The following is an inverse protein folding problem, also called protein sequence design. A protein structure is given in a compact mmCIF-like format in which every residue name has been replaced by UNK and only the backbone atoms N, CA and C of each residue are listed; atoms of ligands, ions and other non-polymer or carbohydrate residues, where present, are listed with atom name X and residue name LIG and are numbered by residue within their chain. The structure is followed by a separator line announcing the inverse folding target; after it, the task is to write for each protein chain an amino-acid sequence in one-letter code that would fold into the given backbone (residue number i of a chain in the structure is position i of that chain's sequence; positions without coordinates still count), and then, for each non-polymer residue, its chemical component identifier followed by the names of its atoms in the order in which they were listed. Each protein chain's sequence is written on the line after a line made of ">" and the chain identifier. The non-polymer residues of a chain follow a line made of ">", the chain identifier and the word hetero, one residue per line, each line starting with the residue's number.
data_IF_402177507473
#
_entry.id   IF_402177507473
#
_cell.length_a   1.000
_cell.length_b   1.000
_cell.length_c   1.000
_cell.angle_alpha   90.00
_cell.angle_beta   90.00
_cell.angle_gamma   90.00
#
_symmetry.space_group_name_H-M   'P 1'
#
loop_
_entity.id
_entity.type
_entity.pdbx_description
1 polymer ?
#
# COMPACT_ATOMS: atom_id res chain seq x y z
N UNK A 1 2.44 -0.78 -12.15
CA UNK A 1 3.89 -0.88 -11.42
C UNK A 1 3.43 -0.05 -10.52
N UNK A 2 2.84 1.08 -10.42
CA UNK A 2 2.31 1.48 -8.93
C UNK A 2 1.06 1.73 -8.31
N UNK A 3 0.58 1.76 -7.01
CA UNK A 3 -0.60 2.13 -7.13
C UNK A 3 -1.68 0.45 -6.75
N UNK A 4 -1.30 -0.38 -7.14
CA UNK A 4 -2.02 -1.20 -6.81
C UNK A 4 -2.51 -1.94 -5.23
N UNK A 5 -2.09 -1.67 -4.79
CA UNK A 5 -2.79 -2.00 -3.33
C UNK A 5 -1.52 -2.72 -2.04
N UNK A 6 -0.23 -2.88 -2.57
CA UNK A 6 0.44 -3.67 -2.24
C UNK A 6 1.15 -2.75 -0.47
N UNK A 7 1.07 -1.30 -0.21
CA UNK A 7 0.98 -1.27 0.67
C UNK A 7 0.11 -1.07 1.88
N UNK A 8 -1.26 -1.11 1.56
CA UNK A 8 -2.33 -1.12 2.02
C UNK A 8 -2.70 -2.74 3.02
N UNK A 9 -2.17 -3.68 2.18
CA UNK A 9 -1.96 -5.50 1.92
C UNK A 9 -0.78 -5.69 3.06
N UNK A 10 0.39 -4.94 3.18
CA UNK A 10 1.81 -4.62 4.01
C UNK A 10 0.85 -4.71 5.49
N UNK A 11 0.18 -3.52 5.65
CA UNK A 11 -0.83 -3.21 6.94
C UNK A 11 -1.56 -4.32 7.27
N UNK A 12 -2.23 -4.49 6.41
CA UNK A 12 -3.56 -5.48 6.93
C UNK A 12 -2.89 -6.88 7.55
N UNK A 13 -2.12 -7.23 6.37
CA UNK A 13 -1.26 -9.03 6.77
C UNK A 13 -0.47 -8.71 8.55
N UNK A 14 -0.10 -7.34 8.53
CA UNK A 14 0.60 -7.22 9.75
C UNK A 14 0.20 -6.63 11.06
N UNK A 15 -0.87 -6.22 10.49
CA UNK A 15 -2.09 -6.03 11.60
C UNK A 15 -2.89 -7.57 12.35
N UNK A 16 -3.12 -8.37 10.94
CA UNK A 16 -3.69 -9.99 11.43
C UNK A 16 -2.58 -10.23 12.12
N UNK A 17 -1.39 -10.53 11.67
CA UNK A 17 -0.40 -11.52 12.47
C UNK A 17 -0.34 -11.33 13.72
N UNK A 18 -0.27 -9.49 14.34
CA UNK A 18 -0.39 -8.96 15.75
C UNK A 18 -1.42 -9.49 16.25
N UNK A 19 -2.61 -9.13 15.74
CA UNK A 19 -4.08 -9.49 16.48
C UNK A 19 -4.07 -10.87 16.60
N UNK A 20 -4.17 -11.55 15.56
CA UNK A 20 -4.99 -13.30 15.18
C UNK A 20 -4.26 -13.91 15.81
N UNK A 21 -2.63 -14.24 15.48
CA UNK A 21 -1.58 -15.15 16.18
C UNK A 21 -0.74 -14.65 16.95
N UNK A 22 -1.46 -14.85 18.40
CA UNK A 22 -0.28 -14.69 19.97
C UNK A 22 0.68 -13.48 20.07
N UNK A 23 0.25 -12.15 19.16
CA UNK A 23 1.06 -10.68 18.98
C UNK A 23 2.66 -11.14 18.38
N UNK A 24 2.30 -12.01 17.13
CA UNK A 24 3.60 -12.30 16.72
C UNK A 24 4.45 -11.35 16.32
N UNK A 25 5.91 -11.06 16.47
CA UNK A 25 6.86 -9.80 16.15
C UNK A 25 6.63 -9.97 14.54
N UNK A 26 5.87 -8.79 13.79
CA UNK A 26 6.18 -8.44 12.83
C UNK A 26 7.70 -7.83 12.38
N UNK A 27 8.58 -8.26 11.20
CA UNK A 27 9.46 -7.22 10.23
C UNK A 27 8.66 -6.91 9.13
N UNK A 28 9.11 -5.83 8.25
CA UNK A 28 8.75 -5.68 7.34
C UNK A 28 10.17 -5.06 6.35
N UNK A 29 9.49 -5.57 5.42
CA UNK A 29 11.08 -5.45 4.46
C UNK A 29 10.98 -4.05 3.71
N UNK A 30 11.56 -3.27 3.66
CA UNK A 30 11.53 -2.10 2.56
C UNK A 30 12.71 -1.74 1.92
N UNK A 31 12.20 -1.57 0.65
CA UNK A 31 14.06 -0.79 -0.37
C UNK A 31 14.29 0.47 0.25
N UNK A 32 13.09 1.22 0.58
CA UNK A 32 13.94 2.73 1.12
C UNK A 32 13.60 3.25 -0.37
N UNK A 33 12.61 3.35 -1.32
CA UNK A 33 12.92 4.02 -2.33
C UNK A 33 12.91 5.92 -2.17
N UNK A 34 13.90 5.79 -3.18
CA UNK A 34 14.09 7.26 -3.31
C UNK A 34 14.92 8.12 -2.25
N UNK A 35 15.00 7.34 -0.92
CA UNK A 35 15.67 7.46 0.32
C UNK A 35 17.08 7.94 0.32
N UNK A 36 17.50 8.95 0.60
CA UNK A 36 19.28 9.28 0.26
C UNK A 36 20.05 8.47 1.23
N UNK A 37 19.55 7.76 2.51
CA UNK A 37 20.33 6.71 2.75
C UNK A 37 19.92 5.33 2.59
N UNK A 38 19.18 4.86 1.50
CA UNK A 38 18.59 3.66 0.96
C UNK A 38 20.29 2.75 0.98
N UNK A 39 20.99 2.47 1.90
CA UNK A 39 22.58 1.75 2.01
C UNK A 39 22.07 0.59 1.64
N UNK A 40 23.24 -0.27 1.47
CA UNK A 40 24.05 -1.49 1.45
C UNK A 40 23.30 -2.15 3.12
N UNK A 41 23.40 -0.90 3.64
CA UNK A 41 23.50 -1.70 5.06
C UNK A 41 22.10 -1.86 5.80
N UNK A 42 21.34 -2.45 6.31
CA UNK A 42 20.17 -3.17 7.17
C UNK A 42 19.86 -1.90 7.97
N UNK A 43 18.56 -1.27 8.49
CA UNK A 43 18.45 -0.19 9.31
C UNK A 43 16.86 -0.26 9.78
N UNK A 44 16.82 -0.45 10.60
CA UNK A 44 15.53 -0.17 11.60
C UNK A 44 14.78 0.84 11.78
N UNK A 45 13.86 1.21 11.03
CA UNK A 45 13.34 2.98 11.49
C UNK A 45 13.17 3.05 13.11
N UNK A 46 13.12 4.10 13.12
CA UNK A 46 12.90 4.72 14.32
C UNK A 46 11.59 5.60 14.37
N UNK A 47 11.18 6.06 14.53
CA UNK A 47 9.69 7.44 15.16
C UNK A 47 10.30 8.25 14.50
N UNK A 48 11.14 8.99 14.84
CA UNK A 48 12.37 10.34 14.51
C UNK A 48 13.11 10.20 13.04
N UNK A 49 12.67 9.31 12.36
CA UNK A 49 13.18 8.71 10.77
C UNK A 49 12.16 9.61 10.15
N UNK A 50 12.68 10.25 9.16
CA UNK A 50 12.38 11.05 8.02
C UNK A 50 12.14 10.45 6.56
N UNK A 51 11.39 10.94 5.79
CA UNK A 51 10.74 10.45 4.51
C UNK A 51 12.31 10.65 2.95
N UNK A 52 12.99 11.92 3.53
CA UNK A 52 14.21 12.02 2.98
C UNK A 52 14.94 11.10 2.82
N UNK A 53 15.37 10.82 3.80
CA UNK A 53 16.16 9.85 4.12
C UNK A 53 16.13 8.41 3.34
N UNK A 54 14.64 8.11 4.18
CA UNK A 54 14.44 6.42 4.25
C UNK A 54 13.38 6.06 3.32
N UNK A 55 12.70 7.11 2.27
CA UNK A 55 11.96 6.92 1.14
C UNK A 55 10.50 6.90 2.28
N UNK A 56 9.39 7.50 1.73
CA UNK A 56 8.18 7.95 1.78
C UNK A 56 7.03 7.13 2.51
N UNK A 57 7.21 5.89 1.92
CA UNK A 57 6.71 4.27 1.56
C UNK A 57 7.04 3.83 3.01
N UNK A 58 8.45 3.62 3.71
CA UNK A 58 9.40 2.85 4.58
C UNK A 58 8.64 3.98 5.67
N UNK A 59 9.03 5.01 5.95
CA UNK A 59 8.44 5.64 7.05
C UNK A 59 6.83 5.99 7.14
N UNK A 60 6.14 5.86 5.91
CA UNK A 60 4.80 5.65 6.35
C UNK A 60 4.43 4.39 7.00
N UNK A 61 4.87 3.39 6.93
CA UNK A 61 5.01 1.59 7.15
C UNK A 61 5.44 2.20 8.88
N UNK A 62 6.34 2.81 9.07
CA UNK A 62 6.52 2.56 10.43
C UNK A 62 5.95 3.58 11.27
N UNK A 63 5.53 4.82 10.45
CA UNK A 63 4.50 5.20 11.71
C UNK A 63 2.89 4.78 12.08
N UNK A 64 2.95 4.38 11.05
CA UNK A 64 1.05 3.87 10.93
C UNK A 64 1.68 2.43 11.92
N UNK A 65 2.50 1.25 11.45
CA UNK A 65 2.38 0.32 12.43
C UNK A 65 3.40 0.41 13.50
N UNK A 66 2.84 0.65 14.60
CA UNK A 66 3.61 0.88 16.14
C UNK A 66 3.95 -0.64 16.61
N UNK A 67 3.33 -1.98 16.10
CA UNK A 67 3.81 -2.74 16.81
C UNK A 67 4.99 -3.88 15.42
N UNK A 68 5.25 -3.13 14.33
CA UNK A 68 5.64 -3.56 13.46
C UNK A 68 7.41 -3.18 13.29
N UNK A 69 8.26 -3.96 13.29
CA UNK A 69 9.76 -3.20 12.73
C UNK A 69 9.67 -3.37 11.36
N UNK A 70 10.14 -1.73 10.96
CA UNK A 70 10.52 -1.90 9.28
C UNK A 70 11.81 -1.36 9.20
N UNK A 71 12.21 -2.67 8.58
CA UNK A 71 13.89 -2.60 8.20
C UNK A 71 14.11 -2.14 6.57
N UNK A 72 14.59 -1.07 6.58
CA UNK A 72 15.15 -0.50 4.85
C UNK A 72 16.64 -0.95 4.62
N UNK A 73 16.53 -1.74 3.46
CA UNK A 73 17.89 -2.00 2.93
C UNK A 73 17.42 -2.67 1.22
N UNK A 74 18.52 -2.01 0.38
CA UNK A 74 18.16 -2.57 -0.84
C UNK A 74 18.93 -3.96 -1.09
N UNK A 75 19.38 -4.91 -0.18
CA UNK A 75 20.19 -6.59 -0.03
C UNK A 75 18.45 -6.53 0.92
N UNK A 76 17.42 -7.29 0.48
CA UNK A 76 16.33 -7.84 0.93
C UNK A 76 16.39 -9.17 2.44
N UNK A 77 18.02 -9.89 1.98
CA UNK A 77 18.36 -10.74 3.02
C UNK A 77 19.00 -10.61 4.32
N UNK A 78 20.03 -9.37 3.57
CA UNK A 78 20.34 -8.55 5.24
C UNK A 78 19.70 -7.86 5.68
N UNK A 79 18.12 -7.63 5.05
CA UNK A 79 17.28 -6.90 5.87
C UNK A 79 16.68 -7.81 7.09
N UNK A 80 16.16 -8.83 6.27
CA UNK A 80 15.70 -10.07 6.87
C UNK A 80 16.86 -11.08 8.22
N UNK A 81 18.03 -11.24 7.73
CA UNK A 81 18.75 -11.12 8.54
C UNK A 81 18.98 -10.14 10.34
N UNK A 82 18.61 -9.03 9.69
CA UNK A 82 18.35 -8.11 10.73
C UNK A 82 17.18 -8.29 11.57
N UNK A 83 16.00 -8.47 10.92
CA UNK A 83 14.88 -8.64 11.28
C UNK A 83 14.62 -9.78 12.74
N UNK A 84 15.91 -10.78 12.18
CA UNK A 84 15.04 -11.56 12.53
C UNK A 84 16.63 -12.41 13.84
N UNK A 85 17.37 -11.37 14.24
CA UNK A 85 18.42 -10.70 15.33
C UNK A 85 17.40 -10.04 16.04
N UNK A 86 16.62 -8.80 15.80
CA UNK A 86 15.58 -8.35 16.54
C UNK A 86 14.49 -8.97 17.25
N UNK A 87 13.99 -10.06 16.69
CA UNK A 87 13.06 -11.11 17.34
C UNK A 87 12.19 -10.67 16.41
N UNK A 88 12.19 -10.63 15.30
CA UNK A 88 10.83 -10.70 14.44
C UNK A 88 10.55 -12.44 14.40
N UNK A 89 9.58 -12.80 13.81
CA UNK A 89 9.00 -14.10 13.84
C UNK A 89 8.13 -14.39 12.39
N UNK A 90 7.18 -13.08 12.19
CA UNK A 90 6.77 -13.24 10.95
C UNK A 90 7.74 -12.14 9.92
N UNK A 91 8.19 -12.43 8.52
CA UNK A 91 8.65 -10.94 7.23
C UNK A 91 7.81 -10.83 6.47
N UNK A 92 7.65 -9.91 6.61
CA UNK A 92 7.04 -9.51 5.22
C UNK A 92 8.13 -8.76 4.64
N UNK A 93 7.69 -9.29 3.13
CA UNK A 93 8.42 -8.43 2.25
C UNK A 93 8.18 -7.43 1.36
N UNK A 94 7.48 -6.28 1.11
CA UNK A 94 7.05 -5.24 0.07
C UNK A 94 7.82 -5.26 -0.95
N UNK A 95 7.22 -5.63 -2.33
CA UNK A 95 7.98 -5.30 -3.37
C UNK A 95 8.90 -6.70 -3.63
N UNK A 96 8.59 -8.05 -3.02
CA UNK A 96 9.06 -8.69 -3.22
C UNK A 96 9.48 -9.84 -3.93
N UNK A 97 8.71 -10.11 -5.11
CA UNK A 97 8.46 -10.89 -5.86
C UNK A 97 9.98 -11.47 -7.08
N UNK A 98 10.58 -10.50 -6.97
CA UNK A 98 11.69 -10.26 -7.45
C UNK A 98 13.27 -10.54 -7.29
N UNK A 99 13.05 -10.81 -5.79
CA UNK A 99 14.25 -11.18 -5.26
C UNK A 99 14.44 -12.68 -4.55
N UNK A 100 14.26 -13.33 -5.99
CA UNK A 100 15.13 -14.84 -5.29
C UNK A 100 15.67 -15.41 -4.64
N UNK A 101 16.83 -14.72 -3.83
CA UNK A 101 17.40 -14.59 -3.13
C UNK A 101 17.11 -14.98 -1.89
N UNK A 102 16.34 -14.30 -1.44
CA UNK A 102 15.42 -14.07 -0.19
C UNK A 102 14.01 -15.66 -0.60
N UNK A 103 14.24 -16.49 0.79
CA UNK A 103 13.83 -17.63 1.11
C UNK A 103 12.29 -16.92 1.48
N UNK A 104 11.17 -17.72 0.89
CA UNK A 104 9.82 -17.58 0.90
C UNK A 104 9.17 -18.38 1.81
N UNK A 105 8.37 -18.39 2.70
CA UNK A 105 7.20 -19.30 2.63
C UNK A 105 5.83 -19.20 1.58
N UNK A 106 5.71 -17.95 1.64
CA UNK A 106 4.47 -17.62 0.79
C UNK A 106 4.69 -16.39 -0.06
N UNK A 107 4.09 -16.37 -1.38
CA UNK A 107 4.09 -15.07 -2.36
C UNK A 107 2.64 -15.24 -2.82
N UNK A 108 2.51 -13.88 -2.64
CA UNK A 108 1.17 -13.05 -2.74
C UNK A 108 1.71 -12.15 -4.34
N UNK A 109 0.81 -12.36 -5.10
CA UNK A 109 0.59 -11.32 -6.65
C UNK A 109 -0.45 -10.95 -6.34
N UNK A 110 0.20 -9.23 -6.14
CA UNK A 110 -1.15 -8.09 -6.34
C UNK A 110 -1.01 -7.71 -7.21
N UNK A 111 -2.79 -7.75 -8.39
CA UNK A 111 -2.78 -7.45 -9.40
C UNK A 111 -4.29 -6.21 -9.12
N UNK A 112 -3.68 -4.93 -10.10
CA UNK A 112 -4.78 -4.52 -10.41
C UNK A 112 -5.48 -4.63 -11.23
N UNK A 113 -6.72 -4.73 -10.80
CA UNK A 113 -7.89 -5.65 -11.76
C UNK A 113 -8.54 -4.79 -12.72
N UNK A 114 -8.41 -3.27 -12.99
CA UNK A 114 -8.75 -2.44 -14.05
C UNK A 114 -7.59 -2.93 -15.24
N UNK A 115 -6.46 -3.31 -15.13
CA UNK A 115 -5.52 -2.93 -15.86
C UNK A 115 -4.99 -4.80 -15.95
N UNK A 116 -5.23 -5.77 -15.57
CA UNK A 116 -4.77 -6.86 -15.23
C UNK A 116 -2.96 -7.15 -15.47
N UNK A 117 -3.04 -7.84 -16.78
CA UNK A 117 -1.23 -8.17 -16.90
C UNK A 117 -1.31 -6.85 -18.32
N UNK A 118 -2.34 -6.20 -18.77
CA UNK A 118 -2.10 -5.20 -19.52
C UNK A 118 -1.73 -5.85 -21.34
N UNK A 119 -0.75 -5.62 -21.90
CA UNK A 119 -0.59 -6.37 -23.05
C UNK A 119 0.20 -7.29 -22.93
N UNK A 120 0.94 -8.21 -21.89
CA UNK A 120 1.19 -9.17 -21.24
C UNK A 120 3.39 -9.47 -21.53
N UNK A 121 3.32 -7.82 -22.50
CA UNK A 121 4.49 -7.87 -22.60
C UNK A 121 5.51 -7.32 -21.06
N UNK A 122 6.90 -7.95 -21.60
CA UNK A 122 7.63 -7.37 -20.51
C UNK A 122 8.18 -5.86 -20.85
N UNK A 123 8.84 -4.78 -19.19
CA UNK A 123 9.13 -3.40 -19.92
C UNK A 123 10.51 -3.62 -20.74
N UNK A 124 10.82 -2.94 -22.05
CA UNK A 124 10.16 -1.44 -21.57
C UNK A 124 8.52 -1.33 -22.53
N UNK A 125 8.51 -3.18 -23.72
CA UNK A 125 6.86 -3.18 -24.54
C UNK A 125 5.95 -3.36 -23.86
N UNK A 126 5.80 -3.55 -22.29
CA UNK A 126 4.28 -3.60 -21.95
C UNK A 126 4.78 -3.41 -20.15
N UNK A 127 3.61 -3.46 -19.67
CA UNK A 127 3.89 -3.22 -18.03
C UNK A 127 4.31 -4.33 -17.21
N UNK A 128 5.04 -5.36 -17.69
CA UNK A 128 5.13 -6.47 -16.66
C UNK A 128 6.60 -6.73 -16.67
N UNK A 129 7.29 -7.00 -15.03
CA UNK A 129 8.10 -6.94 -14.47
C UNK A 129 8.99 -8.15 -14.86
N UNK A 130 7.85 -9.42 -15.29
CA UNK A 130 8.36 -10.96 -15.01
C UNK A 130 7.35 -11.16 -16.05
N UNK A 131 7.89 -12.60 -16.53
CA UNK A 131 6.69 -13.24 -17.46
C UNK A 131 5.63 -13.61 -16.76
N UNK A 132 4.30 -13.45 -17.29
CA UNK A 132 2.74 -13.91 -17.33
C UNK A 132 3.23 -15.41 -16.35
N UNK A 133 3.85 -16.02 -16.90
CA UNK A 133 4.06 -17.47 -16.33
C UNK A 133 4.43 -17.52 -14.74
N UNK A 134 4.83 -16.66 -14.60
CA UNK A 134 5.02 -16.28 -12.99
C UNK A 134 4.20 -16.21 -12.13
N UNK A 135 2.81 -15.95 -12.39
CA UNK A 135 1.53 -16.21 -11.56
C UNK A 135 1.57 -17.78 -11.46
N UNK A 136 2.14 -18.65 -11.88
CA UNK A 136 1.80 -20.15 -11.71
C UNK A 136 2.84 -20.67 -10.49
N UNK A 137 3.44 -19.62 -10.34
CA UNK A 137 4.59 -19.68 -9.13
C UNK A 137 4.18 -19.66 -8.20
N UNK A 138 3.23 -18.76 -8.03
CA UNK A 138 2.91 -17.69 -6.23
C UNK A 138 1.65 -18.59 -5.59
N UNK A 139 1.77 -18.35 -4.48
CA UNK A 139 0.81 -18.75 -3.93
C UNK A 139 -0.73 -18.59 -3.79
N UNK A 140 -1.19 -17.19 -3.82
CA UNK A 140 -2.18 -16.78 -4.03
C UNK A 140 -2.18 -15.15 -5.05
N UNK A 141 -3.08 -14.36 -5.80
CA UNK A 141 -2.90 -13.42 -6.37
C UNK A 141 -4.13 -12.78 -5.76
N UNK A 142 -4.16 -11.81 -5.49
CA UNK A 142 -4.57 -10.58 -5.37
C UNK A 142 -5.35 -9.45 -6.12
N UNK A 143 -6.67 -9.37 -6.06
CA UNK A 143 -7.10 -8.63 -7.27
C UNK A 143 -7.30 -7.40 -6.81
N UNK A 144 -6.77 -6.12 -7.25
CA UNK A 144 -7.26 -4.85 -6.43
C UNK A 144 -8.57 -4.35 -7.79
N UNK A 145 -9.94 -4.62 -7.36
CA UNK A 145 -11.29 -4.19 -7.84
C UNK A 145 -12.44 -4.61 -7.50
N UNK A 146 -12.74 -5.54 -6.46
CA UNK A 146 -13.95 -6.17 -6.08
C UNK A 146 -13.97 -7.17 -7.14
N UNK A 147 -15.31 -7.54 -7.23
CA UNK A 147 -15.95 -8.84 -7.82
C UNK A 147 -15.54 -8.45 -10.00
N UNK A 148 -15.86 -7.19 -9.86
CA UNK A 148 -15.70 -7.06 -11.60
C UNK A 148 -14.42 -7.45 -12.08
N UNK A 149 -13.46 -7.05 -11.26
CA UNK A 149 -11.81 -7.56 -11.52
C UNK A 149 -11.69 -9.51 -11.37
N UNK A 150 -12.30 -9.92 -10.41
CA UNK A 150 -12.32 -11.18 -10.39
C UNK A 150 -12.99 -11.96 -12.04
N UNK A 151 -14.02 -11.65 -12.10
CA UNK A 151 -14.67 -11.77 -13.64
C UNK A 151 -13.58 -11.60 -14.60
N UNK A 152 -13.35 -10.50 -14.59
CA UNK A 152 -12.16 -10.27 -16.04
C UNK A 152 -11.24 -10.83 -15.96
N UNK A 153 -10.77 -11.03 -14.45
CA UNK A 153 -9.23 -12.20 -14.68
C UNK A 153 -9.51 -13.54 -14.94
N UNK A 154 -10.73 -14.57 -14.87
CA UNK A 154 -11.49 -15.53 -15.18
C UNK A 154 -10.95 -15.43 -16.83
N UNK A 155 -11.88 -14.67 -17.17
CA UNK A 155 -12.37 -14.31 -18.73
C UNK A 155 -10.15 -13.77 -19.44
N UNK A 156 -9.53 -13.21 -18.78
CA UNK A 156 -8.01 -13.18 -19.11
C UNK A 156 -7.54 -14.18 -19.16
N UNK A 157 -7.15 -15.00 -18.10
CA UNK A 157 -6.33 -16.24 -17.86
C UNK A 157 -7.11 -17.17 -18.92
N UNK A 158 -8.48 -17.49 -19.28
CA UNK A 158 -8.80 -18.39 -20.19
C UNK A 158 -8.29 -18.00 -21.67
N UNK A 159 -8.41 -16.72 -21.61
CA UNK A 159 -7.56 -16.25 -23.16
C UNK A 159 -6.03 -16.42 -23.07
N UNK A 160 -5.32 -16.48 -21.99
CA UNK A 160 -3.74 -16.75 -22.11
C UNK A 160 -3.06 -18.73 -21.95
N UNK A 161 -4.60 -18.92 -21.91
CA UNK A 161 -4.14 -20.15 -21.95
C UNK A 161 -3.92 -20.94 -20.82
N UNK A 162 -3.83 -20.27 -19.37
CA UNK A 162 -3.87 -20.30 -18.09
C UNK A 162 -4.68 -21.02 -16.94
N UNK A 163 -4.20 -22.12 -16.42
CA UNK A 163 -5.71 -22.88 -16.02
C UNK A 163 -5.26 -23.19 -14.80
N UNK A 164 -4.11 -22.82 -13.77
CA UNK A 164 -3.47 -23.91 -12.23
C UNK A 164 -2.89 -22.37 -11.69
N UNK A 165 -4.13 -21.84 -11.30
CA UNK A 165 -3.79 -20.48 -10.26
C UNK A 165 -4.51 -21.19 -8.92
N UNK A 166 -3.55 -21.70 -7.94
CA UNK A 166 -4.01 -21.86 -6.68
C UNK A 166 -5.07 -21.41 -5.74
N UNK A 167 -4.99 -20.01 -5.66
CA UNK A 167 -6.02 -19.57 -5.18
C UNK A 167 -5.75 -17.89 -5.43
N UNK A 168 -7.54 -17.83 -5.61
CA UNK A 168 -7.57 -15.90 -6.27
C UNK A 168 -8.46 -15.24 -5.40
N UNK A 169 -8.38 -13.81 -4.64
CA UNK A 169 -9.36 -13.34 -3.66
C UNK A 169 -9.29 -12.06 -4.41
N UNK A 170 -10.19 -11.13 -4.77
CA UNK A 170 -10.42 -9.93 -4.85
C UNK A 170 -10.29 -9.08 -3.52
N UNK A 171 -9.90 -7.82 -3.82
CA UNK A 171 -10.40 -6.98 -2.54
C UNK A 171 -10.35 -5.30 -2.77
N UNK A 172 -10.62 -4.77 -2.48
CA UNK A 172 -11.29 -2.70 -2.72
C UNK A 172 -10.13 -2.36 -1.54
N UNK A 173 -9.67 -0.90 -1.92
CA UNK A 173 -9.28 0.20 -1.07
C UNK A 173 -10.26 1.29 -0.68
N UNK A 174 -10.52 1.23 0.64
CA UNK A 174 -11.77 2.20 1.09
C UNK A 174 -10.72 3.34 1.75
N UNK A 175 -11.06 4.91 1.01
CA UNK A 175 -10.79 5.74 1.76
C UNK A 175 -11.85 6.38 2.81
N UNK A 176 -12.86 5.73 2.89
CA UNK A 176 -13.90 6.44 4.10
C UNK A 176 -13.55 7.00 5.37
N UNK A 177 -12.21 7.20 5.83
CA UNK A 177 -11.55 7.58 7.13
C UNK A 177 -10.77 8.69 6.82
N UNK A 178 -11.06 9.61 7.46
CA UNK A 178 -9.90 10.78 7.68
C UNK A 178 -9.26 11.10 8.78
N UNK A 179 -8.06 11.32 9.13
CA UNK A 179 -7.57 12.07 10.26
C UNK A 179 -7.16 13.37 10.43
N UNK A 180 -7.51 14.43 10.82
CA UNK A 180 -6.91 15.41 10.83
C UNK A 180 -5.37 15.64 11.74
N UNK A 181 -4.49 16.06 10.69
CA UNK A 181 -3.03 16.21 10.84
C UNK A 181 -2.28 16.92 12.29
N UNK A 182 -3.64 18.00 12.90
CA UNK A 182 -2.86 18.63 14.02
C UNK A 182 -3.40 18.49 15.37
N UNK A 183 -4.81 17.51 15.45
CA UNK A 183 -5.44 17.52 16.57
C UNK A 183 -5.83 15.87 16.31
N UNK A 184 -5.77 15.48 15.23
CA UNK A 184 -5.54 13.62 15.27
C UNK A 184 -7.11 13.19 15.16
N UNK A 185 -8.21 14.35 15.30
CA UNK A 185 -9.62 13.38 15.13
C UNK A 185 -9.91 13.28 14.33
N UNK A 186 -11.13 11.75 14.17
CA UNK A 186 -11.19 11.00 13.01
C UNK A 186 -12.37 11.73 12.57
N UNK A 187 -12.68 11.73 11.26
CA UNK A 187 -13.73 12.28 10.39
C UNK A 187 -13.69 11.14 9.29
N UNK A 188 -14.99 11.51 8.88
CA UNK A 188 -15.58 10.48 7.68
C UNK A 188 -15.65 11.57 6.27
N UNK A 189 -15.49 10.90 4.96
CA UNK A 189 -15.93 11.70 3.81
C UNK A 189 -17.11 12.21 3.98
N UNK A 190 -18.10 11.98 4.20
CA UNK A 190 -19.35 12.18 3.76
C UNK A 190 -19.88 13.39 5.00
N UNK A 191 -18.62 13.82 6.00
CA UNK A 191 -19.04 15.39 6.56
C UNK A 191 -18.03 15.92 5.87
N UNK A 192 -17.77 16.16 4.00
CA UNK A 192 -17.25 17.03 3.23
C UNK A 192 -18.04 16.82 2.44
N UNK A 193 -19.78 16.15 2.14
CA UNK A 193 -20.58 16.10 1.00
C UNK A 193 -20.48 17.67 0.91
N UNK A 194 -21.10 17.90 -0.87
CA UNK A 194 -21.60 19.34 -1.05
C UNK A 194 -20.08 20.07 -0.83
N UNK A 195 -19.03 20.10 -0.57
CA UNK A 195 -17.45 20.79 -0.04
C UNK A 195 -16.22 20.58 -1.10
N UNK A 196 -16.04 22.08 -1.36
CA UNK A 196 -14.73 21.69 -2.73
C UNK A 196 -13.61 21.14 -1.69
N UNK A 197 -12.71 20.39 -2.05
CA UNK A 197 -11.65 20.22 -0.96
C UNK A 197 -10.20 19.72 -2.05
N UNK A 198 -9.22 20.42 -1.44
CA UNK A 198 -8.17 20.01 -2.69
C UNK A 198 -7.25 19.00 -1.73
N UNK A 199 -6.44 18.05 -3.13
CA UNK A 199 -6.08 16.81 -2.94
C UNK A 199 -4.75 16.90 -3.33
N UNK A 200 -4.01 16.37 -2.43
CA UNK A 200 -2.29 16.07 -2.51
C UNK A 200 -2.39 14.75 -2.60
N UNK A 201 -2.22 14.21 -4.15
CA UNK A 201 -1.86 12.62 -4.08
C UNK A 201 -0.75 12.25 -5.03
N UNK A 202 0.52 12.26 -4.78
CA UNK A 202 2.08 12.06 -5.61
C UNK A 202 1.68 10.21 -5.33
N UNK A 203 0.84 9.88 -5.96
CA UNK A 203 0.81 8.55 -6.07
C UNK A 203 0.49 7.92 -7.68
N UNK A 204 0.67 6.58 -8.19
CA UNK A 204 0.71 6.17 -9.39
C UNK A 204 -0.39 6.17 -10.12
N UNK A 205 -1.87 6.58 -9.51
CA UNK A 205 -3.07 6.47 -9.84
C UNK A 205 -3.51 7.48 -9.15
N UNK A 206 -3.60 8.66 -9.39
CA UNK A 206 -4.69 9.74 -8.30
C UNK A 206 -6.08 9.89 -8.85
N UNK A 207 -6.06 9.59 -9.88
CA UNK A 207 -7.28 9.90 -10.63
C UNK A 207 -8.68 9.09 -9.95
N UNK A 208 -8.28 8.06 -9.74
CA UNK A 208 -8.96 6.82 -8.96
C UNK A 208 -9.09 7.26 -7.55
N UNK A 209 -8.28 7.32 -6.77
CA UNK A 209 -8.68 8.29 -5.82
C UNK A 209 -9.63 9.40 -5.56
N UNK A 210 -9.30 10.44 -6.65
CA UNK A 210 -10.55 11.41 -6.75
C UNK A 210 -11.59 11.10 -7.10
N UNK A 211 -11.86 10.39 -8.30
CA UNK A 211 -13.13 9.67 -8.43
C UNK A 211 -13.77 8.98 -6.85
N UNK A 212 -13.03 8.06 -6.54
CA UNK A 212 -13.28 7.56 -5.06
C UNK A 212 -14.14 8.83 -4.04
N UNK A 213 -13.49 9.98 -3.75
CA UNK A 213 -14.03 10.93 -3.10
C UNK A 213 -15.07 11.84 -3.61
N UNK A 214 -15.03 11.49 -4.78
CA UNK A 214 -16.12 12.61 -5.78
C UNK A 214 -17.61 11.71 -5.39
N UNK A 215 -17.08 10.23 -5.33
CA UNK A 215 -18.60 9.47 -5.20
C UNK A 215 -19.47 10.07 -4.00
N UNK A 216 -18.68 10.59 -3.06
CA UNK A 216 -19.73 11.34 -1.91
C UNK A 216 -19.62 12.83 -2.07
N UNK A 217 -19.67 12.87 -3.32
CA UNK A 217 -20.62 14.72 -3.56
C UNK A 217 -19.49 15.75 -3.15
N UNK A 218 -18.26 15.18 -3.10
CA UNK A 218 -17.07 16.45 -3.09
C UNK A 218 -16.51 16.63 -4.23
N UNK A 219 -16.50 17.96 -4.33
CA UNK A 219 -15.78 18.70 -5.75
C UNK A 219 -14.66 18.66 -5.34
N UNK A 220 -13.58 17.75 -6.05
CA UNK A 220 -12.06 17.60 -6.06
C UNK A 220 -11.26 18.77 -6.77
N UNK A 221 -10.45 19.36 -5.67
CA UNK A 221 -9.28 20.48 -6.67
C UNK A 221 -8.06 19.76 -6.61
N UNK A 222 -7.12 18.71 -7.75
CA UNK A 222 -6.30 18.16 -7.47
C UNK A 222 -5.03 19.57 -7.73
N UNK A 223 -4.30 18.92 -6.62
CA UNK A 223 -2.95 19.74 -6.41
C UNK A 223 -1.74 18.69 -7.05
N UNK A 224 -1.66 19.88 -8.57
CA UNK A 224 -0.78 18.82 -9.05
C UNK A 224 1.07 18.58 -8.74
N UNK A 225 1.31 17.30 -8.19
CA UNK A 225 2.39 16.91 -8.24
C UNK A 225 3.03 15.07 -8.76
N UNK A 226 4.52 15.71 -9.05
CA UNK A 226 5.45 14.23 -9.22
C UNK A 226 5.29 13.48 -8.34
N UNK A 227 4.74 11.77 -8.98
CA UNK A 227 5.42 10.72 -8.19
C UNK A 227 6.54 11.29 -6.89
N UNK A 228 6.27 11.30 -6.00
CA UNK A 228 7.14 11.72 -4.49
C UNK A 228 7.69 12.95 -4.74
N UNK A 229 7.46 13.65 -5.38
CA UNK A 229 7.43 15.63 -5.44
C UNK A 229 7.29 15.62 -3.85
N UNK A 230 7.76 17.14 -3.62
CA UNK A 230 7.25 18.05 -2.76
C UNK A 230 7.13 19.35 -3.16
N UNK A 231 5.77 19.67 -2.57
CA UNK A 231 5.47 21.17 -2.57
C UNK A 231 5.19 22.19 -1.14
N UNK A 232 4.62 23.46 -1.35
CA UNK A 232 4.99 24.04 -0.29
C UNK A 232 3.27 24.02 0.24
N UNK A 233 2.82 23.09 0.92
CA UNK A 233 1.68 23.01 1.66
C UNK A 233 0.87 23.96 1.97
N UNK A 234 1.52 25.03 2.52
CA UNK A 234 1.01 26.26 2.89
C UNK A 234 0.49 27.18 2.02
N UNK A 235 0.90 27.22 1.03
CA UNK A 235 0.60 27.81 -0.59
C UNK A 235 -1.38 27.56 -0.59
N UNK A 236 -1.48 26.33 0.10
CA UNK A 236 -3.03 25.61 -0.72
C UNK A 236 -4.20 25.90 1.04
N UNK A 237 -3.17 26.39 1.75
CA UNK A 237 -3.94 26.27 3.34
C UNK A 237 -5.02 28.04 3.35
N UNK A 238 -6.03 27.64 3.21
CA UNK A 238 -6.70 28.45 3.66
C UNK A 238 -7.69 28.17 4.70
N UNK A 239 -8.65 28.80 5.81
CA UNK A 239 -9.30 28.50 6.75
C UNK A 239 -10.58 27.97 6.25
N UNK A 240 -10.56 27.79 5.22
CA UNK A 240 -12.14 27.57 4.18
C UNK A 240 -11.96 25.90 3.81
N UNK A 241 -11.48 26.11 2.85
CA UNK A 241 -10.74 24.60 2.24
C UNK A 241 -10.03 23.80 2.46
N UNK A 242 -10.59 22.56 2.84
CA UNK A 242 -9.88 21.42 3.29
C UNK A 242 -8.65 21.17 2.76
N UNK A 243 -7.62 20.67 2.63
CA UNK A 243 -6.59 19.49 2.19
C UNK A 243 -6.55 18.51 3.02
N UNK A 244 -6.84 17.60 1.51
CA UNK A 244 -6.50 15.93 2.07
C UNK A 244 -5.00 15.85 1.61
N UNK A 245 -4.87 15.12 2.21
CA UNK A 245 -3.21 14.27 1.76
C UNK A 245 -3.23 12.52 1.71
N UNK A 246 -2.52 12.10 0.86
CA UNK A 246 -2.36 10.24 1.13
C UNK A 246 -1.74 10.44 2.53
N UNK A 247 -1.43 8.98 2.63
CA UNK A 247 0.03 8.79 4.14
C UNK A 247 0.99 9.57 3.88
N UNK A 248 1.50 8.61 2.06
CA UNK A 248 2.50 8.80 1.82
C UNK A 248 3.31 10.20 1.39
N UNK A 249 2.16 10.41 1.38
CA UNK A 249 2.18 12.71 1.21
C UNK A 249 2.67 12.97 2.77
N UNK A 250 1.77 12.90 3.41
CA UNK A 250 1.75 13.37 4.64
C UNK A 250 2.89 13.12 5.67
N UNK A 251 4.04 12.40 5.39
CA UNK A 251 4.95 11.17 5.89
C UNK A 251 5.79 12.27 5.99
N UNK A 252 6.34 13.32 4.39
CA UNK A 252 7.15 14.29 3.79
C UNK A 252 7.04 15.30 5.02
N UNK A 253 6.22 15.55 5.38
CA UNK A 253 5.93 17.55 6.11
C UNK A 253 6.03 16.77 7.71
N UNK A 254 6.27 18.19 8.33
CA UNK A 254 6.57 18.14 9.88
C UNK A 254 5.57 18.70 10.28
N UNK A 255 5.08 18.73 11.08
CA UNK A 255 4.43 20.05 12.38
C UNK A 255 4.67 20.81 12.31
N UNK A 256 3.90 22.39 12.55
CA UNK A 256 2.36 22.29 12.05
C UNK A 256 2.44 22.03 11.11
N UNK A 257 0.52 21.46 10.69
CA UNK A 257 0.46 21.73 9.25
C UNK A 257 -0.51 22.48 9.44
N UNK A 258 -0.92 23.04 7.78
CA UNK A 258 -2.33 24.45 7.83
C UNK A 258 -3.32 24.14 8.73
N UNK A 259 -4.04 24.86 8.89
CA UNK A 259 -5.51 24.28 9.37
C UNK A 259 -5.96 23.38 8.17
N UNK A 260 -7.25 23.08 9.06
CA UNK A 260 -8.21 21.74 7.80
C UNK A 260 -7.28 21.12 6.91
N UNK A 261 -6.00 20.54 7.35
CA UNK A 261 -4.94 19.37 6.78
C UNK A 261 -5.57 17.91 7.09
N UNK A 262 -6.62 16.95 6.39
CA UNK A 262 -6.40 15.69 6.64
C UNK A 262 -5.24 14.59 6.06
N UNK A 263 -5.22 13.53 6.39
CA UNK A 263 -4.64 12.55 5.94
C UNK A 263 -5.78 11.44 6.04
N UNK A 264 -6.07 10.61 4.32
CA UNK A 264 -6.61 9.87 3.93
C UNK A 264 -5.62 8.50 4.47
N UNK A 265 -6.88 7.45 5.49
CA UNK A 265 -6.73 6.57 6.00
C UNK A 265 -7.48 5.02 5.34
N UNK A 266 -6.55 4.92 4.30
CA UNK A 266 -6.79 3.85 2.92
C UNK A 266 -6.92 2.49 4.29
N UNK A 267 -7.97 1.73 4.05
CA UNK A 267 -8.09 0.25 4.71
C UNK A 267 -8.14 -0.80 3.57
N UNK A 268 -7.84 -2.10 3.57
CA UNK A 268 -8.60 -3.10 2.55
C UNK A 268 -9.58 -4.06 3.16
N UNK A 269 -10.58 -3.74 2.10
CA UNK A 269 -11.74 -4.96 1.94
C UNK A 269 -11.48 -6.11 1.49
N UNK A 270 -11.80 -7.65 1.78
CA UNK A 270 -11.51 -8.83 0.83
C UNK A 270 -12.90 -8.90 1.08
N UNK A 271 -13.03 -9.76 -0.38
CA UNK A 271 -13.73 -9.95 -0.99
C UNK A 271 -15.26 -8.79 -1.14
N UNK A 272 -16.40 -9.75 -1.15
CA UNK A 272 -17.66 -8.94 -0.75
C UNK A 272 -18.25 -9.46 0.71
N UNK A 273 -17.65 -10.00 1.62
CA UNK A 273 -18.95 -10.18 2.79
C UNK A 273 -17.44 -10.77 3.62
N UNK A 274 -18.16 -11.02 4.82
CA UNK A 274 -17.29 -11.57 6.17
C UNK A 274 -16.63 -13.18 5.70
N UNK A 275 -17.16 -13.84 5.07
CA UNK A 275 -16.85 -15.06 4.84
C UNK A 275 -15.60 -14.95 3.89
N UNK A 276 -15.66 -14.54 2.87
CA UNK A 276 -14.34 -14.26 2.32
C UNK A 276 -12.82 -13.57 3.02
N UNK A 277 -13.35 -12.68 3.79
CA UNK A 277 -12.62 -12.26 4.39
C UNK A 277 -11.89 -13.22 5.17
N UNK A 278 -12.68 -14.37 6.24
CA UNK A 278 -12.29 -15.18 7.00
C UNK A 278 -11.35 -16.17 5.94
N UNK A 279 -12.10 -16.41 4.86
CA UNK A 279 -11.44 -17.89 3.90
C UNK A 279 -9.84 -17.34 3.47
N UNK A 280 -9.86 -16.26 3.26
CA UNK A 280 -8.44 -15.52 3.36
C UNK A 280 -7.26 -15.20 4.11
N UNK A 281 -7.65 -15.23 5.51
CA UNK A 281 -7.03 -15.21 6.65
C UNK A 281 -6.77 -16.82 7.28
N UNK A 282 -7.42 -17.82 7.17
CA UNK A 282 -7.24 -18.98 6.86
C UNK A 282 -6.02 -19.56 6.18
N UNK A 283 -5.83 -18.67 5.33
CA UNK A 283 -4.32 -19.36 4.33
C UNK A 283 -3.16 -19.30 5.24
N UNK A 284 -3.29 -18.15 5.82
CA UNK A 284 -2.19 -18.20 6.98
C UNK A 284 -1.79 -18.74 8.38
N UNK A 285 -3.11 -19.84 9.00
CA UNK A 285 -2.95 -20.05 9.81
C UNK A 285 -1.44 -20.93 10.17
N UNK A 286 -1.03 -21.70 9.42
CA UNK A 286 0.01 -22.19 9.71
C UNK A 286 1.58 -21.69 9.62
N UNK A 287 1.12 -20.21 9.43
CA UNK A 287 2.57 -19.52 9.15
C UNK A 287 2.75 -19.02 10.58
#
# INVERSE_FOLDING_TARGET
>A
VGGTGKTPLTILLSEFFYEHDHKKKVGIISRGYKGRRSSKDPYILSENDNAIDFGDEAVYLSRRLSNAMVCVCKNKHRAAQMLVKSGAEIIISDDGLQHYKLGRDYEIAVVDGSRLLGNQYLLPAGPLRENVSRIDDVDLVLLNGGYEAYSNWENHLHSAGMWNITAVFNFTINNKVLFNLNDNSKHNLSEFTGKTVQVLAGIGNPERLYKDIEKYGIIVVPIEIEDHGVVDINIYSDDVTPLFMTPKDAVKYNKPFPKNTFVLDPYIEIGEDKGDEYAFFTLFDDL
#
